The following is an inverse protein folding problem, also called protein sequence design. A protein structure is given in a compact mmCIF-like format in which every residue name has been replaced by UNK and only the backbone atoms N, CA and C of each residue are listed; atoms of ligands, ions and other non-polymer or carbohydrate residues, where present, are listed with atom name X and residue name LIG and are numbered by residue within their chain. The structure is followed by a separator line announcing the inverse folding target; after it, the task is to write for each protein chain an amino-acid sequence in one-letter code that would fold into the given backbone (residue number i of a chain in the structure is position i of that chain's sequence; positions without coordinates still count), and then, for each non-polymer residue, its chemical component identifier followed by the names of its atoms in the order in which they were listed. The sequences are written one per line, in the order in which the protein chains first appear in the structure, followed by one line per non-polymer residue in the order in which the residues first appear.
data_IF_372270154629
#
_entry.id   IF_372270154629
#
_cell.length_a   1.000
_cell.length_b   1.000
_cell.length_c   1.000
_cell.angle_alpha   90.00
_cell.angle_beta   90.00
_cell.angle_gamma   90.00
#
_symmetry.space_group_name_H-M   'P 1'
#
loop_
_entity.id
_entity.type
_entity.pdbx_description
1 polymer ?
#
# COMPACT_ATOMS: atom_id res chain seq x y z
N UNK A 1 51.85 14.28 0.59
CA UNK A 1 51.95 14.23 -0.55
C UNK A 1 50.66 12.48 -0.07
N UNK A 2 49.51 12.60 -1.24
CA UNK A 2 49.02 11.81 -2.09
C UNK A 2 49.59 10.57 -1.65
N UNK A 3 48.40 9.66 -1.28
CA UNK A 3 46.92 10.33 -2.37
C UNK A 3 45.71 8.95 -2.19
N UNK A 4 44.61 9.35 -1.41
CA UNK A 4 43.13 9.06 -2.33
C UNK A 4 42.85 7.11 -2.54
N UNK A 5 42.96 7.32 -0.99
CA UNK A 5 41.85 5.78 -1.24
C UNK A 5 40.91 5.93 -0.23
N UNK A 6 40.59 7.15 0.25
CA UNK A 6 39.22 7.04 0.91
C UNK A 6 38.08 7.10 -0.29
N UNK A 7 38.10 6.08 -0.37
CA UNK A 7 37.15 4.92 -1.09
C UNK A 7 35.95 5.84 -1.63
N UNK A 8 35.90 5.95 -2.47
CA UNK A 8 34.55 6.85 -3.26
C UNK A 8 33.42 6.27 -3.79
N UNK A 9 33.02 6.60 -2.21
CA UNK A 9 31.73 6.25 -1.96
C UNK A 9 30.53 5.97 -3.22
N UNK A 10 30.33 5.10 -3.27
CA UNK A 10 29.61 4.85 -5.03
C UNK A 10 28.61 6.16 -4.72
N UNK A 11 28.54 6.87 -5.87
CA UNK A 11 27.65 8.02 -5.79
C UNK A 11 26.39 7.49 -6.06
N UNK A 12 25.12 7.17 -4.97
CA UNK A 12 23.82 7.01 -5.72
C UNK A 12 23.71 7.83 -6.47
N UNK A 13 23.50 7.36 -7.94
CA UNK A 13 23.79 7.78 -8.85
C UNK A 13 21.81 8.24 -9.27
N UNK A 14 21.51 9.55 -9.14
CA UNK A 14 20.05 9.47 -9.19
C UNK A 14 19.77 10.02 -10.66
N UNK A 15 18.90 9.09 -11.18
CA UNK A 15 18.54 9.19 -12.72
C UNK A 15 18.28 10.47 -13.05
N UNK A 16 18.10 10.28 -13.90
CA UNK A 16 16.96 12.30 -14.58
C UNK A 16 15.90 11.54 -14.05
N UNK A 17 15.62 12.82 -13.45
CA UNK A 17 14.22 13.27 -12.99
C UNK A 17 13.27 12.89 -13.70
N UNK A 18 13.01 13.60 -14.75
CA UNK A 18 11.14 13.38 -15.36
C UNK A 18 11.27 11.75 -15.82
N UNK A 19 12.48 11.03 -16.01
CA UNK A 19 12.16 9.59 -16.81
C UNK A 19 11.89 8.93 -15.15
N UNK A 20 12.99 9.25 -14.20
CA UNK A 20 12.03 8.29 -13.08
C UNK A 20 10.57 8.89 -12.96
N UNK A 21 10.08 9.83 -12.85
CA UNK A 21 8.33 10.22 -12.39
C UNK A 21 8.18 9.80 -13.20
N UNK A 22 8.09 9.74 -14.66
CA UNK A 22 7.04 9.13 -15.99
C UNK A 22 6.97 7.42 -15.10
N UNK A 23 8.31 6.94 -14.67
CA UNK A 23 8.22 5.56 -14.65
C UNK A 23 7.18 4.95 -13.44
N UNK A 24 7.40 6.19 -12.53
CA UNK A 24 6.25 5.72 -11.17
C UNK A 24 5.21 6.21 -11.89
N UNK A 25 4.84 7.25 -12.43
CA UNK A 25 3.35 7.66 -12.75
C UNK A 25 2.93 6.23 -13.63
N UNK A 26 3.54 5.72 -14.64
CA UNK A 26 3.64 4.57 -15.40
C UNK A 26 3.17 3.29 -14.44
N UNK A 27 3.70 3.01 -13.16
CA UNK A 27 3.67 2.44 -12.63
C UNK A 27 2.54 1.82 -11.65
N UNK A 28 2.03 3.56 -10.92
CA UNK A 28 1.01 3.61 -10.58
C UNK A 28 -0.36 3.30 -10.99
N UNK A 29 -0.48 3.83 -12.53
CA UNK A 29 -1.41 4.10 -13.39
C UNK A 29 -1.86 2.19 -13.54
N UNK A 30 -0.99 1.23 -13.62
CA UNK A 30 -1.39 -0.29 -13.82
C UNK A 30 -1.72 -0.95 -12.11
N UNK A 31 -1.70 -0.17 -10.97
CA UNK A 31 -2.34 -0.53 -10.26
C UNK A 31 -3.52 -1.32 -10.64
N UNK A 32 -4.07 -2.36 -9.90
CA UNK A 32 -4.86 -3.55 -10.48
C UNK A 32 -6.52 -2.39 -9.93
N UNK A 33 -7.83 -2.95 -10.43
CA UNK A 33 -9.14 -2.49 -9.66
C UNK A 33 -8.90 -3.24 -8.38
N UNK A 34 -8.87 -4.77 -8.08
CA UNK A 34 -9.18 -5.36 -6.87
C UNK A 34 -7.88 -5.52 -6.68
N UNK A 35 -7.57 -5.71 -5.57
CA UNK A 35 -6.58 -7.21 -4.70
C UNK A 35 -6.88 -7.68 -3.26
N UNK A 36 -6.60 -8.79 -3.43
CA UNK A 36 -6.94 -9.71 -2.58
C UNK A 36 -5.75 -10.14 -1.70
N UNK A 37 -6.19 -9.91 -0.25
CA UNK A 37 -5.72 -9.86 0.88
C UNK A 37 -5.81 -11.46 1.24
N UNK A 38 -5.03 -12.83 1.50
CA UNK A 38 -5.96 -13.46 1.73
C UNK A 38 -5.63 -14.25 3.30
N UNK A 39 -4.99 -13.20 4.14
CA UNK A 39 -5.33 -13.22 5.35
C UNK A 39 -5.25 -12.44 6.00
N UNK A 40 -6.25 -11.44 6.64
CA UNK A 40 -5.68 -9.97 7.54
C UNK A 40 -5.72 -10.44 9.02
N UNK A 41 -4.23 -10.52 9.42
CA UNK A 41 -3.38 -10.60 10.77
C UNK A 41 -4.01 -11.40 11.87
N UNK A 42 -5.97 -11.92 11.86
CA UNK A 42 -6.67 -12.41 12.45
C UNK A 42 -7.78 -12.96 11.61
N UNK A 43 -7.89 -14.25 11.78
CA UNK A 43 -9.28 -14.97 11.14
C UNK A 43 -10.05 -14.70 12.09
N UNK A 44 -10.24 -14.26 12.72
CA UNK A 44 -11.33 -13.87 13.66
C UNK A 44 -11.80 -12.63 14.30
N UNK A 45 -12.90 -11.68 14.19
CA UNK A 45 -13.57 -10.94 14.66
C UNK A 45 -13.44 -10.66 16.47
N UNK A 46 -14.34 -12.19 16.65
CA UNK A 46 -14.76 -12.55 18.07
C UNK A 46 -14.08 -13.92 18.45
N UNK A 47 -13.36 -14.14 18.74
CA UNK A 47 -12.20 -15.34 19.21
C UNK A 47 -13.42 -16.85 18.72
N UNK A 48 -13.37 -17.90 18.02
CA UNK A 48 -14.70 -18.67 17.79
C UNK A 48 -16.03 -18.29 17.76
N UNK A 49 -16.31 -16.91 17.31
CA UNK A 49 -17.77 -16.76 16.95
C UNK A 49 -17.93 -16.58 15.91
N UNK A 50 -17.11 -15.44 15.44
CA UNK A 50 -17.17 -14.99 13.73
C UNK A 50 -15.75 -14.95 13.35
N UNK A 51 -15.65 -16.11 12.04
CA UNK A 51 -14.56 -15.90 11.26
C UNK A 51 -14.40 -15.08 10.67
N UNK A 52 -13.36 -14.69 9.71
CA UNK A 52 -13.28 -13.42 8.77
C UNK A 52 -12.29 -14.66 7.51
N UNK A 53 -13.26 -14.30 6.11
CA UNK A 53 -12.61 -14.90 5.38
C UNK A 53 -11.31 -14.09 4.74
N UNK A 54 -11.41 -13.84 3.36
CA UNK A 54 -10.03 -12.78 2.58
C UNK A 54 -10.81 -11.38 2.69
N UNK A 55 -9.90 -10.74 2.08
CA UNK A 55 -10.07 -9.27 2.58
C UNK A 55 -10.24 -8.80 1.00
N UNK A 56 -10.42 -8.24 0.50
CA UNK A 56 -10.72 -7.55 -0.79
C UNK A 56 -11.11 -6.13 -0.64
N UNK A 57 -9.57 -5.19 -1.43
CA UNK A 57 -9.63 -4.02 -1.51
C UNK A 57 -9.69 -3.71 -2.83
N UNK A 58 -10.34 -2.77 -3.12
CA UNK A 58 -11.05 -2.26 -4.52
C UNK A 58 -10.61 -0.62 -4.36
N UNK A 59 -10.58 0.12 -5.75
CA UNK A 59 -10.00 1.29 -6.20
C UNK A 59 -8.56 1.66 -6.56
N UNK A 60 -7.92 0.85 -6.10
CA UNK A 60 -6.74 1.01 -5.98
C UNK A 60 -5.92 1.14 -7.30
N UNK A 61 -6.68 1.34 -8.52
CA UNK A 61 -6.50 1.61 -10.19
C UNK A 61 -6.43 3.43 -10.12
N UNK A 62 -7.58 3.67 -9.10
CA UNK A 62 -7.77 5.22 -9.02
C UNK A 62 -7.32 5.98 -7.91
N UNK A 63 -5.68 5.07 -7.50
CA UNK A 63 -4.49 5.79 -6.60
C UNK A 63 -3.78 6.95 -7.92
N UNK A 64 -3.83 8.45 -7.07
CA UNK A 64 -3.05 8.80 -8.23
C UNK A 64 -2.00 9.44 -7.05
N UNK A 65 -0.84 9.98 -8.18
CA UNK A 65 -0.22 11.19 -7.28
C UNK A 65 -0.79 12.11 -6.63
N UNK A 66 -0.34 12.39 -5.35
CA UNK A 66 -0.55 13.96 -4.64
C UNK A 66 -0.03 15.12 -4.32
N UNK A 67 1.60 14.29 -4.73
CA UNK A 67 2.95 15.54 -4.18
C UNK A 67 3.86 14.77 -4.92
N UNK A 68 4.84 16.15 -5.64
CA UNK A 68 5.96 15.79 -6.52
C UNK A 68 7.18 14.88 -6.00
N UNK A 69 6.99 13.59 -6.36
CA UNK A 69 8.62 12.62 -6.04
C UNK A 69 9.60 12.99 -5.28
N UNK A 70 9.92 12.93 -4.35
CA UNK A 70 11.53 13.75 -3.57
C UNK A 70 12.27 11.99 -4.03
N UNK A 71 13.54 12.69 -4.25
CA UNK A 71 14.19 11.43 -4.73
C UNK A 71 15.77 11.62 -3.65
N UNK A 72 16.57 11.04 -2.87
CA UNK A 72 17.77 11.23 -2.54
C UNK A 72 18.47 9.67 -1.88
N UNK A 73 19.61 10.04 -1.60
CA UNK A 73 20.45 9.14 -1.41
C UNK A 73 20.48 8.62 0.06
N UNK A 74 19.89 7.09 0.76
CA UNK A 74 20.33 6.76 1.96
C UNK A 74 21.54 5.60 1.76
N UNK A 75 22.68 5.95 2.07
CA UNK A 75 23.85 5.11 1.99
C UNK A 75 23.83 5.20 0.44
N UNK A 76 24.16 3.39 0.53
CA UNK A 76 24.08 3.11 -1.23
C UNK A 76 22.92 2.66 -1.73
N UNK A 77 21.53 2.98 -0.72
CA UNK A 77 20.61 2.92 -1.97
C UNK A 77 19.65 4.30 -2.48
N UNK A 78 19.26 4.26 -3.09
CA UNK A 78 18.40 5.52 -3.66
C UNK A 78 16.95 5.26 -3.20
N UNK A 79 16.23 6.30 -2.59
CA UNK A 79 14.95 6.31 -2.31
C UNK A 79 14.65 7.05 -2.98
N UNK A 80 13.20 6.87 -3.07
CA UNK A 80 12.23 8.15 -4.03
C UNK A 80 10.97 7.96 -3.12
N UNK A 81 10.73 9.26 -2.32
CA UNK A 81 9.40 9.30 -1.63
C UNK A 81 7.87 9.86 -2.60
N UNK A 82 6.99 8.84 -2.52
CA UNK A 82 5.93 9.14 -3.17
C UNK A 82 4.33 9.09 -2.56
N UNK A 83 3.98 9.86 -2.80
CA UNK A 83 2.19 10.28 -2.07
C UNK A 83 1.12 10.11 -3.09
N UNK A 84 0.22 9.26 -2.82
CA UNK A 84 -0.86 8.63 -3.48
C UNK A 84 -1.95 9.29 -3.17
N UNK A 85 -3.41 9.39 -4.00
CA UNK A 85 -4.41 10.00 -3.15
C UNK A 85 -5.19 9.23 -3.70
N UNK A 86 -6.35 8.82 -3.38
CA UNK A 86 -7.64 8.31 -4.19
C UNK A 86 -8.58 9.31 -4.81
N UNK A 87 -8.71 9.60 -6.21
CA UNK A 87 -9.81 10.63 -6.12
C UNK A 87 -10.96 9.72 -6.37
N UNK A 88 -11.72 8.78 -6.36
CA UNK A 88 -12.46 8.33 -5.41
C UNK A 88 -12.71 7.17 -4.62
N UNK A 89 -14.13 7.26 -3.61
CA UNK A 89 -14.15 5.74 -2.61
C UNK A 89 -13.29 5.16 -2.76
N UNK A 90 -12.43 4.50 -1.69
CA UNK A 90 -11.89 2.73 -1.32
C UNK A 90 -12.90 2.19 -1.37
N UNK A 91 -12.67 0.46 -1.23
CA UNK A 91 -13.73 -0.04 -0.75
C UNK A 91 -12.62 -1.23 0.10
N UNK A 92 -13.41 -1.48 1.21
CA UNK A 92 -12.74 -2.87 1.62
C UNK A 92 -13.89 -4.13 2.03
N UNK A 93 -14.06 -4.99 1.97
CA UNK A 93 -15.04 -6.26 1.75
C UNK A 93 -14.22 -7.39 2.67
N UNK A 94 -14.48 -7.85 3.88
CA UNK A 94 -14.32 -8.90 4.62
C UNK A 94 -15.15 -9.97 4.56
N UNK A 95 -15.71 -11.10 4.21
CA UNK A 95 -16.80 -11.89 4.44
C UNK A 95 -16.81 -12.03 5.95
N UNK A 96 -17.73 -12.49 6.80
CA UNK A 96 -17.84 -13.36 7.44
C UNK A 96 -18.40 -14.68 7.74
N UNK A 97 -18.48 -15.04 8.67
CA UNK A 97 -19.56 -16.54 8.94
C UNK A 97 -19.18 -16.64 10.70
N UNK A 98 -20.44 -16.90 11.13
CA UNK A 98 -20.80 -17.80 12.76
C UNK A 98 -20.49 -19.61 12.28
N UNK A 99 -20.65 -20.02 13.44
CA UNK A 99 -20.69 -21.42 13.53
C UNK A 99 -22.40 -21.86 13.27
N UNK A 100 -23.22 -21.00 13.44
CA UNK A 100 -24.22 -21.38 13.44
C UNK A 100 -24.91 -21.08 11.87
N UNK A 101 -23.71 -21.09 11.02
CA UNK A 101 -24.22 -21.13 9.58
C UNK A 101 -24.73 -19.45 8.81
N UNK A 102 -25.36 -18.90 9.48
CA UNK A 102 -24.98 -17.48 9.31
C UNK A 102 -23.81 -16.72 8.79
N UNK A 103 -23.90 -15.70 7.91
CA UNK A 103 -22.67 -15.28 7.22
C UNK A 103 -23.29 -13.60 6.48
N UNK A 104 -22.10 -13.40 6.21
CA UNK A 104 -22.48 -11.86 5.81
C UNK A 104 -20.96 -11.00 5.01
N UNK A 105 -20.61 -9.89 5.37
CA UNK A 105 -19.82 -9.20 5.24
C UNK A 105 -19.40 -7.70 5.79
N UNK A 106 -18.43 -7.60 6.38
CA UNK A 106 -18.04 -6.26 6.81
C UNK A 106 -17.67 -5.74 5.39
N UNK A 107 -18.27 -4.83 5.29
CA UNK A 107 -17.81 -3.57 4.38
C UNK A 107 -17.16 -2.54 4.84
N UNK A 108 -16.06 -2.20 4.50
CA UNK A 108 -15.78 -0.81 4.69
C UNK A 108 -15.82 0.39 2.98
N UNK A 109 -15.71 1.94 3.62
CA UNK A 109 -16.08 2.51 2.67
C UNK A 109 -15.16 4.23 3.02
N UNK A 110 -14.02 4.33 2.35
CA UNK A 110 -13.40 5.29 2.53
C UNK A 110 -13.04 6.64 1.34
N UNK A 111 -13.96 7.86 1.23
CA UNK A 111 -14.21 9.14 1.08
C UNK A 111 -12.78 8.91 -0.04
N UNK A 112 -11.86 9.65 0.94
CA UNK A 112 -10.46 10.44 0.23
C UNK A 112 -9.65 9.24 1.18
N UNK A 113 -8.78 8.57 0.68
CA UNK A 113 -7.63 7.70 1.37
C UNK A 113 -6.31 8.66 0.39
N UNK A 114 -5.25 8.91 1.87
CA UNK A 114 -3.55 9.38 1.18
C UNK A 114 -3.03 7.97 1.89
N UNK A 115 -1.93 7.74 1.02
CA UNK A 115 -0.69 6.82 1.10
C UNK A 115 0.55 7.39 1.09
N UNK A 116 1.24 7.39 1.72
CA UNK A 116 2.88 7.99 1.85
C UNK A 116 4.11 6.31 1.77
N UNK A 117 4.76 6.26 0.65
CA UNK A 117 5.67 5.48 0.97
C UNK A 117 6.68 6.18 0.69
N UNK A 118 8.12 4.92 0.62
CA UNK A 118 9.34 4.71 -0.17
C UNK A 118 9.52 4.13 -1.04
N UNK A 119 9.78 4.32 -1.94
CA UNK A 119 10.61 3.25 -3.38
C UNK A 119 12.12 3.09 -2.99
N UNK A 120 12.57 2.28 -2.39
CA UNK A 120 13.87 1.83 -2.26
C UNK A 120 14.61 1.14 -3.40
N UNK A 121 15.88 1.64 -3.90
CA UNK A 121 16.36 1.14 -5.06
C UNK A 121 17.59 0.81 -4.83
N UNK A 122 17.85 -0.39 -4.49
CA UNK A 122 19.33 -1.03 -4.27
C UNK A 122 19.89 -1.83 -5.49
N UNK A 123 21.80 -1.28 -5.56
CA UNK A 123 22.38 -2.01 -6.33
C UNK A 123 23.15 -3.16 -6.23
N UNK A 124 22.73 -4.24 -6.29
CA UNK A 124 23.43 -5.80 -6.42
C UNK A 124 24.86 -5.42 -6.22
N UNK A 125 25.94 -6.43 -5.88
CA UNK A 125 27.18 -6.25 -6.24
C UNK A 125 27.62 -7.16 -7.23
N UNK A 126 26.86 -7.45 -7.98
CA UNK A 126 26.57 -8.47 -9.51
C UNK A 126 26.07 -7.18 -10.72
N UNK A 127 25.54 -5.93 -10.28
CA UNK A 127 25.45 -5.18 -11.21
C UNK A 127 23.65 -5.00 -11.32
N UNK A 128 23.26 -5.53 -10.76
CA UNK A 128 21.57 -5.73 -10.34
C UNK A 128 21.01 -4.92 -10.02
N UNK A 129 19.59 -4.40 -10.16
CA UNK A 129 19.38 -3.37 -9.55
C UNK A 129 17.90 -3.90 -9.25
N UNK A 130 17.44 -4.22 -7.48
CA UNK A 130 16.42 -4.34 -7.07
C UNK A 130 15.74 -2.94 -6.46
N UNK A 131 14.34 -3.49 -6.37
CA UNK A 131 13.29 -2.82 -6.05
C UNK A 131 12.06 -2.81 -5.45
N UNK A 132 11.87 -2.33 -3.78
CA UNK A 132 10.93 -2.35 -2.88
C UNK A 132 10.59 -1.47 -2.16
N UNK A 133 9.04 -1.50 -2.00
CA UNK A 133 7.85 -0.10 -1.45
C UNK A 133 8.33 -0.46 0.25
N UNK A 134 8.62 0.23 1.21
CA UNK A 134 9.13 0.33 2.28
C UNK A 134 8.23 1.33 2.95
N UNK A 135 7.70 1.67 4.12
CA UNK A 135 7.50 2.94 4.89
C UNK A 135 5.89 3.10 4.24
N UNK A 136 5.28 1.90 3.87
CA UNK A 136 3.59 2.57 2.80
C UNK A 136 3.05 2.76 4.60
N UNK A 137 2.48 3.70 4.46
CA UNK A 137 1.35 3.87 5.28
C UNK A 137 0.45 5.11 5.11
N UNK A 138 -0.67 4.62 5.50
CA UNK A 138 -1.95 5.35 5.59
C UNK A 138 -1.70 6.89 6.02
N UNK A 139 -1.64 7.69 5.72
CA UNK A 139 -1.68 9.48 6.33
C UNK A 139 -2.57 10.22 6.67
N UNK A 140 -4.08 9.93 5.78
CA UNK A 140 -5.25 10.59 5.37
C UNK A 140 -6.09 9.62 5.29
N UNK A 141 -7.39 9.84 5.76
CA UNK A 141 -8.57 8.53 6.04
C UNK A 141 -9.51 9.51 6.23
N UNK A 142 -10.77 9.74 5.52
CA UNK A 142 -11.64 10.59 5.05
C UNK A 142 -13.06 9.99 4.75
N UNK A 143 -14.06 10.74 5.85
CA UNK A 143 -15.50 9.80 5.40
C UNK A 143 -15.43 8.57 5.45
N UNK A 144 -14.56 7.88 6.94
CA UNK A 144 -14.71 6.33 6.36
C UNK A 144 -15.65 5.44 7.44
N UNK A 145 -16.36 5.08 6.71
CA UNK A 145 -17.73 3.69 7.05
C UNK A 145 -17.64 2.92 7.22
N UNK A 146 -18.37 2.11 7.99
CA UNK A 146 -17.74 0.06 8.34
C UNK A 146 -19.41 0.30 8.47
N UNK A 147 -19.78 -0.70 7.91
CA UNK A 147 -21.00 -1.23 7.93
C UNK A 147 -20.87 -2.87 8.00
N UNK A 148 -21.61 -3.53 8.70
CA UNK A 148 -21.85 -5.33 8.75
C UNK A 148 -23.13 -5.74 8.51
N UNK A 149 -22.56 -6.29 7.15
CA UNK A 149 -24.27 -7.15 6.40
C UNK A 149 -24.27 -8.46 6.95
N UNK A 150 -25.51 -8.75 6.58
CA UNK A 150 -25.65 -10.28 7.12
C UNK A 150 -25.83 -10.73 7.87
N UNK A 151 -26.28 -9.83 9.30
CA UNK A 151 -26.44 -9.82 10.70
C UNK A 151 -27.88 -10.39 11.07
N UNK A 152 -28.66 -9.76 10.51
CA UNK A 152 -30.48 -10.04 10.62
C UNK A 152 -30.76 -9.52 12.09
N UNK A 153 -31.46 -10.39 12.82
CA UNK A 153 -32.00 -9.92 14.00
C UNK A 153 -30.43 -10.62 14.77
N UNK A 154 -29.74 -11.10 14.32
CA UNK A 154 -28.46 -11.56 15.58
C UNK A 154 -28.32 -10.06 16.33
N UNK A 155 -27.88 -9.09 15.67
CA UNK A 155 -28.25 -8.14 16.79
C UNK A 155 -28.80 -7.66 17.65
N UNK A 156 -29.67 -8.07 17.81
CA UNK A 156 -31.31 -7.38 19.06
C UNK A 156 -31.65 -8.32 19.91
N UNK A 157 -30.27 -9.27 20.71
CA UNK A 157 -30.78 -9.71 21.75
C UNK A 157 -29.80 -9.76 22.61
#
# INVERSE_FOLDING_TARGET
ALSREIVKLERCDVPDKALLDEKLDKLFSQLPEEYVVPSTGGDFLIPKAIFLGSTTIRGLDRLEPDRPYKTYCRGQDKVTLFSLRSRYPMRVSIPWRLCSGHNGTVVSHAGTVRYEGELVTSKSVDGGTSSRIENLSTVQLESYDVGFRGAGNTADT
#
